data_IF_931501950458
#
_entry.id   IF_931501950458
#
_cell.length_a   1.000
_cell.length_b   1.000
_cell.length_c   1.000
_cell.angle_alpha   90.00
_cell.angle_beta   90.00
_cell.angle_gamma   90.00
#
_symmetry.space_group_name_H-M   'P 1'
#
loop_
_entity.id
_entity.type
_entity.pdbx_description
1 polymer ?
2 non-polymer ?
3 non-polymer ?
4 non-polymer ?
5 non-polymer ?
6 non-polymer ?
7 non-polymer ?
8 water ?
#
# COMPACT_ATOMS: atom_id res chain seq x y z
N UNK A 1 5.75 22.74 -17.40
CA UNK A 1 5.29 22.16 -16.07
C UNK A 1 6.43 21.87 -15.04
N UNK A 2 6.84 22.91 -14.33
CA UNK A 2 7.92 22.81 -13.35
C UNK A 2 7.30 22.49 -12.01
N UNK A 3 7.71 21.39 -11.39
CA UNK A 3 7.19 21.02 -10.05
C UNK A 3 7.84 21.88 -8.96
N UNK A 4 7.26 21.88 -7.73
CA UNK A 4 7.83 22.63 -6.57
C UNK A 4 9.29 22.29 -6.36
N UNK A 5 10.08 23.30 -5.98
CA UNK A 5 11.47 23.03 -5.69
C UNK A 5 11.49 22.16 -4.44
N UNK A 6 12.26 21.07 -4.46
CA UNK A 6 12.25 20.12 -3.37
C UNK A 6 11.22 19.00 -3.51
N UNK A 7 10.50 18.96 -4.64
CA UNK A 7 9.51 17.91 -4.87
C UNK A 7 10.21 16.55 -4.81
N UNK A 8 9.57 15.55 -4.21
CA UNK A 8 10.22 14.23 -4.03
C UNK A 8 9.88 13.32 -5.19
N UNK A 9 10.90 12.82 -5.87
CA UNK A 9 10.72 11.82 -6.95
C UNK A 9 11.31 10.50 -6.51
N UNK A 10 10.43 9.50 -6.40
CA UNK A 10 10.77 8.24 -5.79
C UNK A 10 10.40 7.05 -6.69
N UNK A 11 10.93 5.87 -6.33
CA UNK A 11 10.38 4.62 -6.83
C UNK A 11 10.22 3.68 -5.59
N UNK A 12 9.47 2.60 -5.75
CA UNK A 12 9.14 1.76 -4.58
C UNK A 12 9.33 0.27 -4.86
N UNK A 13 9.60 -0.46 -3.79
CA UNK A 13 9.61 -1.91 -3.83
C UNK A 13 8.97 -2.34 -2.49
N UNK A 14 8.81 -3.63 -2.31
CA UNK A 14 8.31 -4.21 -1.05
C UNK A 14 9.12 -5.47 -0.87
N UNK A 15 9.27 -5.89 0.39
CA UNK A 15 10.25 -6.89 0.72
C UNK A 15 9.90 -8.24 0.06
N UNK A 16 8.67 -8.72 0.20
CA UNK A 16 8.36 -10.04 -0.35
C UNK A 16 8.49 -10.03 -1.90
N UNK A 17 8.10 -8.91 -2.51
CA UNK A 17 8.11 -8.75 -3.97
C UNK A 17 9.49 -8.75 -4.64
N UNK A 18 10.52 -8.31 -3.92
CA UNK A 18 11.84 -8.16 -4.53
C UNK A 18 12.97 -8.96 -3.92
N UNK A 19 12.87 -9.31 -2.63
CA UNK A 19 14.08 -9.69 -1.87
C UNK A 19 14.64 -11.07 -2.16
N UNK A 20 13.79 -12.05 -2.33
CA UNK A 20 14.26 -13.43 -2.29
C UNK A 20 14.83 -13.74 -0.91
N UNK A 21 15.77 -14.65 -0.87
CA UNK A 21 16.37 -14.99 0.40
C UNK A 21 15.32 -15.31 1.45
N UNK A 22 14.27 -16.03 1.04
CA UNK A 22 13.05 -16.20 1.87
C UNK A 22 13.36 -16.94 3.19
N UNK A 23 14.48 -17.68 3.22
CA UNK A 23 14.88 -18.43 4.39
C UNK A 23 16.37 -18.25 4.63
N UNK A 24 16.96 -17.24 3.99
CA UNK A 24 18.36 -16.93 4.18
C UNK A 24 18.68 -16.38 5.58
N UNK A 25 19.85 -16.75 6.10
CA UNK A 25 20.39 -16.20 7.34
C UNK A 25 19.42 -16.23 8.51
N UNK A 26 18.66 -17.31 8.64
CA UNK A 26 17.72 -17.44 9.79
C UNK A 26 16.38 -16.70 9.72
N UNK A 27 16.12 -16.03 8.58
CA UNK A 27 14.79 -15.48 8.36
C UNK A 27 13.66 -16.47 8.61
N UNK A 28 12.66 -16.00 9.34
CA UNK A 28 11.42 -16.77 9.59
C UNK A 28 10.48 -16.79 8.37
N UNK A 29 9.61 -17.80 8.27
CA UNK A 29 8.65 -17.73 7.19
C UNK A 29 7.58 -16.66 7.41
N UNK A 30 7.18 -16.01 6.30
CA UNK A 30 6.04 -15.10 6.27
C UNK A 30 4.93 -15.81 5.55
N UNK A 31 3.72 -15.25 5.65
CA UNK A 31 2.50 -15.89 5.15
C UNK A 31 2.53 -16.16 3.65
N UNK A 32 3.28 -15.33 2.91
CA UNK A 32 3.52 -15.55 1.48
C UNK A 32 4.44 -16.76 1.15
N UNK A 33 5.40 -17.03 2.01
CA UNK A 33 6.22 -18.21 1.85
C UNK A 33 5.29 -19.39 1.92
N UNK A 34 4.51 -19.47 3.01
CA UNK A 34 3.56 -20.56 3.25
C UNK A 34 2.55 -20.68 2.07
N UNK A 35 1.95 -19.54 1.69
CA UNK A 35 0.92 -19.45 0.68
C UNK A 35 1.44 -19.95 -0.68
N UNK A 36 2.58 -19.42 -1.10
CA UNK A 36 3.09 -19.73 -2.41
C UNK A 36 3.58 -21.19 -2.55
N UNK A 37 4.21 -21.67 -1.48
CA UNK A 37 4.73 -23.03 -1.39
C UNK A 37 3.63 -24.09 -1.38
N UNK A 38 2.41 -23.69 -1.05
CA UNK A 38 1.26 -24.56 -1.01
C UNK A 38 0.67 -24.79 -2.42
N UNK A 39 1.01 -23.89 -3.35
CA UNK A 39 0.57 -24.00 -4.73
C UNK A 39 -0.94 -24.09 -4.92
N UNK A 40 -1.36 -24.98 -5.83
CA UNK A 40 -2.77 -25.12 -6.14
C UNK A 40 -3.27 -23.92 -6.93
N UNK A 41 -2.40 -23.40 -7.79
CA UNK A 41 -2.78 -22.35 -8.75
C UNK A 41 -3.42 -21.10 -8.13
N UNK A 42 -3.07 -20.74 -6.89
CA UNK A 42 -3.51 -19.46 -6.32
C UNK A 42 -2.70 -18.29 -6.85
N UNK A 43 -1.45 -18.60 -7.23
CA UNK A 43 -0.56 -17.71 -7.94
C UNK A 43 -0.33 -18.23 -9.37
N UNK A 44 -0.20 -17.29 -10.33
CA UNK A 44 0.24 -17.56 -11.70
C UNK A 44 1.35 -18.60 -11.77
N UNK A 45 1.05 -19.73 -12.45
CA UNK A 45 2.03 -20.81 -12.63
C UNK A 45 2.66 -21.28 -11.30
N UNK A 46 1.88 -21.18 -10.23
CA UNK A 46 2.38 -21.58 -8.90
C UNK A 46 3.74 -20.94 -8.57
N UNK A 47 3.96 -19.68 -9.00
CA UNK A 47 5.23 -18.99 -8.83
C UNK A 47 5.39 -18.56 -7.36
N UNK A 48 6.59 -18.23 -6.93
CA UNK A 48 6.86 -17.82 -5.54
C UNK A 48 7.83 -16.65 -5.49
N UNK A 49 7.96 -16.06 -4.31
CA UNK A 49 9.02 -15.02 -4.09
C UNK A 49 10.29 -15.58 -3.47
N UNK A 50 10.55 -16.88 -3.70
CA UNK A 50 11.70 -17.50 -3.04
C UNK A 50 12.95 -16.77 -3.39
N UNK A 51 13.00 -16.34 -4.65
CA UNK A 51 14.14 -15.60 -5.18
C UNK A 51 13.73 -14.19 -5.63
N UNK A 52 12.65 -14.10 -6.42
CA UNK A 52 12.14 -12.81 -6.91
C UNK A 52 13.25 -12.01 -7.62
N UNK A 53 13.44 -10.75 -7.28
CA UNK A 53 14.54 -10.02 -7.93
C UNK A 53 15.91 -10.29 -7.28
N UNK A 54 15.94 -11.08 -6.22
CA UNK A 54 17.20 -11.36 -5.54
C UNK A 54 17.75 -10.13 -4.84
N UNK A 55 16.89 -9.18 -4.46
CA UNK A 55 17.40 -7.92 -3.86
C UNK A 55 18.05 -8.10 -2.48
N UNK A 56 17.78 -9.21 -1.82
CA UNK A 56 18.48 -9.49 -0.56
C UNK A 56 19.97 -9.69 -0.85
N UNK A 57 20.22 -10.25 -2.04
CA UNK A 57 21.59 -10.59 -2.48
C UNK A 57 22.17 -9.48 -3.33
N UNK A 58 21.27 -8.76 -4.02
CA UNK A 58 21.70 -7.84 -5.06
C UNK A 58 21.33 -6.40 -4.78
N UNK A 59 21.32 -6.00 -3.51
CA UNK A 59 21.04 -4.59 -3.15
C UNK A 59 21.94 -3.62 -3.97
N UNK A 60 23.24 -3.94 -4.11
CA UNK A 60 24.13 -3.04 -4.83
C UNK A 60 23.61 -2.78 -6.24
N UNK A 61 22.91 -3.76 -6.84
CA UNK A 61 22.37 -3.58 -8.22
C UNK A 61 21.15 -2.64 -8.17
N UNK A 62 20.28 -2.83 -7.17
CA UNK A 62 19.23 -1.83 -6.86
C UNK A 62 19.76 -0.41 -6.65
N UNK A 63 20.82 -0.24 -5.87
CA UNK A 63 21.37 1.07 -5.65
C UNK A 63 21.82 1.70 -6.97
N UNK A 64 22.46 0.93 -7.85
CA UNK A 64 22.85 1.42 -9.17
C UNK A 64 21.63 1.92 -9.92
N UNK A 65 20.52 1.18 -9.86
CA UNK A 65 19.26 1.59 -10.52
C UNK A 65 18.74 2.90 -9.97
N UNK A 66 18.69 2.97 -8.64
CA UNK A 66 18.29 4.16 -7.91
C UNK A 66 19.18 5.38 -8.25
N UNK A 67 20.49 5.16 -8.36
CA UNK A 67 21.42 6.22 -8.71
C UNK A 67 21.26 6.67 -10.16
N UNK A 68 21.11 5.74 -11.08
CA UNK A 68 20.82 6.06 -12.50
C UNK A 68 19.57 6.93 -12.66
N UNK A 69 18.50 6.53 -11.99
CA UNK A 69 17.27 7.32 -11.99
C UNK A 69 17.42 8.70 -11.36
N UNK A 70 18.38 8.85 -10.41
CA UNK A 70 18.49 10.10 -9.63
C UNK A 70 17.32 10.39 -8.68
N UNK A 71 16.74 9.34 -8.15
CA UNK A 71 15.65 9.45 -7.17
C UNK A 71 16.08 10.33 -6.01
N UNK A 72 15.17 11.14 -5.52
CA UNK A 72 15.42 11.90 -4.31
C UNK A 72 15.03 11.07 -3.06
N UNK A 73 14.11 10.11 -3.25
CA UNK A 73 13.58 9.24 -2.14
C UNK A 73 13.49 7.83 -2.66
N UNK A 74 13.56 6.85 -1.79
CA UNK A 74 13.34 5.49 -2.23
C UNK A 74 12.48 4.82 -1.19
N UNK A 75 11.36 4.19 -1.64
CA UNK A 75 10.48 3.51 -0.68
C UNK A 75 10.67 2.02 -0.74
N UNK A 76 10.88 1.41 0.41
CA UNK A 76 11.09 -0.04 0.44
C UNK A 76 10.46 -0.48 1.73
N UNK A 77 10.33 -1.78 1.93
CA UNK A 77 9.71 -2.22 3.16
C UNK A 77 10.68 -3.15 3.90
N UNK A 78 10.47 -3.25 5.22
CA UNK A 78 11.24 -4.12 6.08
C UNK A 78 10.47 -5.42 6.20
N UNK A 79 11.19 -6.53 6.10
CA UNK A 79 10.56 -7.81 6.31
C UNK A 79 10.50 -8.13 7.79
N UNK A 80 9.30 -8.10 8.35
CA UNK A 80 9.09 -8.38 9.76
C UNK A 80 9.67 -9.76 10.09
N UNK A 81 9.40 -10.75 9.24
CA UNK A 81 9.90 -12.12 9.53
C UNK A 81 11.41 -12.27 9.26
N UNK A 82 12.00 -11.40 8.44
CA UNK A 82 13.46 -11.36 8.33
C UNK A 82 14.14 -10.77 9.61
N UNK A 83 13.58 -9.69 10.15
CA UNK A 83 14.14 -9.07 11.37
C UNK A 83 13.91 -9.88 12.61
N UNK A 84 12.67 -10.39 12.76
CA UNK A 84 12.12 -11.06 13.93
C UNK A 84 11.44 -12.35 13.48
N UNK A 85 12.23 -13.40 13.31
CA UNK A 85 11.77 -14.68 12.73
C UNK A 85 10.49 -15.22 13.31
N UNK A 86 10.25 -15.03 14.60
CA UNK A 86 8.97 -15.48 15.19
C UNK A 86 8.00 -14.33 15.41
N UNK A 87 8.34 -13.15 14.88
CA UNK A 87 7.47 -11.94 15.03
C UNK A 87 7.78 -11.06 16.24
N UNK A 88 8.67 -11.56 17.13
CA UNK A 88 8.97 -10.93 18.42
C UNK A 88 10.44 -10.75 18.57
N UNK A 89 10.79 -9.83 19.48
CA UNK A 89 12.20 -9.52 19.75
C UNK A 89 12.85 -10.57 20.73
N UNK A 90 12.16 -11.64 21.04
CA UNK A 90 12.79 -12.80 21.70
C UNK A 90 14.07 -13.21 20.99
N UNK A 91 14.01 -13.24 19.64
CA UNK A 91 15.16 -13.52 18.82
C UNK A 91 15.19 -12.49 17.66
N UNK A 92 16.33 -11.85 17.55
CA UNK A 92 16.54 -10.79 16.57
C UNK A 92 17.60 -11.27 15.57
N UNK A 93 17.30 -11.14 14.29
CA UNK A 93 18.22 -11.57 13.25
C UNK A 93 19.12 -10.41 12.91
N UNK A 94 20.34 -10.36 13.46
CA UNK A 94 21.26 -9.31 13.14
C UNK A 94 21.53 -9.17 11.64
N UNK A 95 21.57 -10.29 10.91
CA UNK A 95 21.85 -10.19 9.48
C UNK A 95 20.73 -9.43 8.76
N UNK A 96 19.51 -9.60 9.24
CA UNK A 96 18.37 -8.77 8.79
C UNK A 96 18.63 -7.30 9.07
N UNK A 97 18.98 -6.95 10.31
CA UNK A 97 19.29 -5.56 10.65
C UNK A 97 20.40 -5.02 9.78
N UNK A 98 21.47 -5.79 9.63
CA UNK A 98 22.62 -5.34 8.87
C UNK A 98 22.25 -5.08 7.40
N UNK A 99 21.37 -5.92 6.84
CA UNK A 99 20.93 -5.71 5.45
C UNK A 99 20.20 -4.37 5.33
N UNK A 100 19.21 -4.11 6.20
CA UNK A 100 18.46 -2.84 6.14
C UNK A 100 19.27 -1.62 6.49
N UNK A 101 20.20 -1.73 7.45
CA UNK A 101 21.18 -0.66 7.70
C UNK A 101 22.04 -0.30 6.50
N UNK A 102 22.56 -1.31 5.80
CA UNK A 102 23.30 -1.11 4.57
C UNK A 102 22.47 -0.34 3.51
N UNK A 103 21.22 -0.73 3.23
CA UNK A 103 20.32 0.07 2.36
C UNK A 103 20.22 1.52 2.86
N UNK A 104 19.94 1.70 4.15
CA UNK A 104 19.71 3.04 4.67
C UNK A 104 21.00 3.85 4.57
N UNK A 105 22.12 3.27 5.00
CA UNK A 105 23.40 3.98 4.92
C UNK A 105 23.75 4.31 3.46
N UNK A 106 23.59 3.35 2.53
CA UNK A 106 23.93 3.57 1.12
C UNK A 106 23.05 4.62 0.49
N UNK A 107 21.77 4.65 0.90
CA UNK A 107 20.85 5.71 0.45
C UNK A 107 21.33 7.08 0.87
N UNK A 108 21.54 7.24 2.17
CA UNK A 108 21.90 8.52 2.72
C UNK A 108 23.25 9.04 2.17
N UNK A 109 24.22 8.13 1.97
CA UNK A 109 25.52 8.61 1.44
C UNK A 109 25.39 9.06 -0.03
N UNK A 110 24.31 8.60 -0.68
CA UNK A 110 24.01 9.00 -2.06
C UNK A 110 22.97 10.09 -2.18
N UNK A 111 22.66 10.72 -1.06
CA UNK A 111 21.63 11.77 -1.04
C UNK A 111 20.22 11.32 -1.42
N UNK A 112 19.87 10.09 -1.07
CA UNK A 112 18.52 9.62 -1.34
C UNK A 112 17.86 9.40 0.02
N UNK A 113 16.63 9.87 0.15
CA UNK A 113 15.95 9.83 1.44
C UNK A 113 15.13 8.53 1.51
N UNK A 114 15.33 7.72 2.57
CA UNK A 114 14.51 6.51 2.73
C UNK A 114 13.09 6.81 3.22
N UNK A 115 12.12 6.12 2.62
CA UNK A 115 10.76 6.11 3.11
C UNK A 115 10.49 4.63 3.43
N UNK A 116 10.22 4.31 4.70
CA UNK A 116 10.30 2.92 5.09
C UNK A 116 8.95 2.47 5.53
N UNK A 117 8.51 1.36 4.91
CA UNK A 117 7.29 0.69 5.30
C UNK A 117 7.63 -0.43 6.26
N UNK A 118 6.94 -0.46 7.41
CA UNK A 118 7.21 -1.51 8.39
C UNK A 118 6.64 -2.85 7.95
N UNK A 119 5.44 -2.82 7.39
CA UNK A 119 4.73 -4.07 7.14
C UNK A 119 3.96 -3.96 5.82
N UNK A 120 4.23 -4.90 4.91
CA UNK A 120 3.71 -4.79 3.55
C UNK A 120 3.14 -6.16 3.13
N UNK A 121 1.94 -6.45 3.62
CA UNK A 121 1.19 -7.65 3.29
C UNK A 121 1.82 -8.95 3.77
N UNK A 122 2.93 -8.88 4.54
CA UNK A 122 3.77 -10.06 4.76
C UNK A 122 3.95 -10.43 6.24
N UNK A 123 2.88 -10.80 6.90
CA UNK A 123 2.97 -11.18 8.29
C UNK A 123 3.93 -12.38 8.54
N UNK A 124 4.68 -12.35 9.66
CA UNK A 124 5.29 -13.59 10.04
C UNK A 124 4.24 -14.70 10.19
N UNK A 125 4.59 -15.88 9.69
CA UNK A 125 3.68 -17.00 9.74
C UNK A 125 3.23 -17.33 11.18
N UNK A 126 4.17 -17.26 12.11
CA UNK A 126 3.87 -17.46 13.56
C UNK A 126 2.71 -16.59 14.06
N UNK A 127 2.68 -15.31 13.66
CA UNK A 127 1.61 -14.40 14.11
C UNK A 127 0.30 -14.64 13.36
N UNK A 128 0.38 -15.10 12.11
CA UNK A 128 -0.82 -15.51 11.40
C UNK A 128 -1.45 -16.76 12.06
N UNK A 129 -0.58 -17.65 12.53
CA UNK A 129 -1.01 -18.89 13.23
C UNK A 129 -1.68 -18.52 14.55
N UNK A 130 -1.33 -17.35 15.09
CA UNK A 130 -1.93 -16.76 16.29
C UNK A 130 -3.19 -15.95 15.99
N UNK A 131 -3.76 -16.10 14.81
CA UNK A 131 -4.99 -15.39 14.49
C UNK A 131 -4.76 -14.21 13.54
N UNK A 132 -3.49 -13.81 13.35
CA UNK A 132 -3.19 -12.67 12.43
C UNK A 132 -3.96 -11.41 12.80
N UNK A 133 -4.50 -10.70 11.81
CA UNK A 133 -5.26 -9.48 12.07
C UNK A 133 -6.70 -9.69 12.60
N UNK A 134 -7.14 -10.95 12.66
CA UNK A 134 -8.47 -11.26 13.26
C UNK A 134 -8.45 -11.34 14.78
N UNK A 135 -7.27 -11.37 15.38
CA UNK A 135 -7.14 -11.41 16.83
C UNK A 135 -6.52 -10.14 17.41
N UNK A 136 -6.98 -9.75 18.60
CA UNK A 136 -6.56 -8.54 19.30
C UNK A 136 -5.08 -8.57 19.66
N UNK A 137 -4.52 -9.77 19.77
CA UNK A 137 -3.11 -9.97 20.12
C UNK A 137 -2.14 -9.28 19.18
N UNK A 138 -2.56 -9.14 17.93
CA UNK A 138 -1.73 -8.57 16.89
C UNK A 138 -1.32 -7.13 17.19
N UNK A 139 -2.17 -6.39 17.89
CA UNK A 139 -1.97 -4.96 18.13
C UNK A 139 -0.68 -4.75 18.89
N UNK A 140 -0.49 -5.50 19.98
CA UNK A 140 0.73 -5.40 20.76
C UNK A 140 1.93 -6.00 20.02
N UNK A 141 1.72 -7.09 19.30
CA UNK A 141 2.81 -7.66 18.52
C UNK A 141 3.35 -6.62 17.50
N UNK A 142 2.43 -5.92 16.82
CA UNK A 142 2.78 -4.89 15.83
C UNK A 142 3.44 -3.68 16.47
N UNK A 143 2.82 -3.18 17.55
CA UNK A 143 3.40 -2.07 18.31
C UNK A 143 4.84 -2.34 18.72
N UNK A 144 5.12 -3.52 19.27
CA UNK A 144 6.48 -3.82 19.69
C UNK A 144 7.43 -3.96 18.48
N UNK A 145 6.92 -4.50 17.38
CA UNK A 145 7.70 -4.53 16.14
C UNK A 145 8.05 -3.10 15.68
N UNK A 146 7.06 -2.22 15.65
CA UNK A 146 7.24 -0.83 15.21
C UNK A 146 8.30 -0.14 16.11
N UNK A 147 8.16 -0.32 17.44
CA UNK A 147 9.15 0.25 18.37
C UNK A 147 10.53 -0.29 18.10
N UNK A 148 10.65 -1.59 17.86
CA UNK A 148 11.97 -2.14 17.51
C UNK A 148 12.54 -1.49 16.23
N UNK A 149 11.70 -1.33 15.19
CA UNK A 149 12.17 -0.66 13.97
C UNK A 149 12.60 0.82 14.20
N UNK A 150 11.77 1.56 14.93
CA UNK A 150 12.03 2.97 15.23
C UNK A 150 13.37 3.06 15.96
N UNK A 151 13.54 2.24 16.98
CA UNK A 151 14.74 2.18 17.79
C UNK A 151 15.99 1.80 16.96
N UNK A 152 15.82 0.84 16.04
CA UNK A 152 16.94 0.32 15.28
C UNK A 152 17.37 1.24 14.14
N UNK A 153 16.39 1.80 13.42
CA UNK A 153 16.68 2.55 12.19
C UNK A 153 16.28 4.03 12.23
N UNK A 154 15.47 4.40 13.24
CA UNK A 154 14.92 5.75 13.31
C UNK A 154 15.92 6.90 13.46
N UNK A 155 17.17 6.58 13.75
CA UNK A 155 18.21 7.59 13.90
C UNK A 155 18.54 8.17 12.51
N UNK A 156 18.18 7.44 11.44
CA UNK A 156 18.47 7.79 10.07
C UNK A 156 17.21 7.81 9.19
N UNK A 157 16.14 7.17 9.64
CA UNK A 157 14.86 7.15 8.87
C UNK A 157 13.93 8.15 9.53
N UNK A 158 13.39 9.08 8.75
CA UNK A 158 12.44 10.04 9.32
C UNK A 158 11.04 9.98 8.65
N UNK A 159 10.86 9.02 7.74
CA UNK A 159 9.58 8.90 7.02
C UNK A 159 9.16 7.46 6.99
N UNK A 160 8.05 7.19 7.66
CA UNK A 160 7.63 5.82 7.93
C UNK A 160 6.20 5.59 7.43
N UNK A 161 5.97 4.43 6.83
CA UNK A 161 4.59 3.93 6.56
C UNK A 161 4.49 2.72 7.49
N UNK A 162 3.59 2.74 8.46
CA UNK A 162 3.45 1.58 9.40
C UNK A 162 2.90 0.36 8.64
N UNK A 163 1.80 0.57 7.93
CA UNK A 163 1.12 -0.53 7.29
C UNK A 163 0.83 -0.14 5.85
N UNK A 164 1.29 -0.96 4.91
CA UNK A 164 0.94 -0.77 3.51
C UNK A 164 -0.51 -1.16 3.24
N UNK A 165 -1.29 -0.19 2.74
CA UNK A 165 -2.62 -0.42 2.18
C UNK A 165 -3.46 -1.33 3.09
N UNK A 166 -3.69 -0.89 4.33
CA UNK A 166 -4.43 -1.70 5.29
C UNK A 166 -5.78 -2.04 4.75
N UNK A 167 -6.32 -1.17 3.90
CA UNK A 167 -7.66 -1.40 3.38
C UNK A 167 -7.69 -2.62 2.43
N UNK A 168 -6.72 -2.68 1.52
CA UNK A 168 -6.57 -3.84 0.61
C UNK A 168 -6.22 -5.10 1.36
N UNK A 169 -5.28 -4.99 2.30
CA UNK A 169 -4.91 -6.10 3.12
C UNK A 169 -6.13 -6.73 3.82
N UNK A 170 -6.96 -5.90 4.47
CA UNK A 170 -8.10 -6.44 5.21
C UNK A 170 -9.06 -7.17 4.28
N UNK A 171 -9.31 -6.64 3.09
CA UNK A 171 -10.21 -7.28 2.10
C UNK A 171 -9.58 -8.56 1.52
N UNK A 172 -8.37 -8.44 0.98
CA UNK A 172 -7.74 -9.55 0.28
C UNK A 172 -7.37 -10.69 1.20
N UNK A 173 -6.84 -10.37 2.39
CA UNK A 173 -6.38 -11.45 3.28
C UNK A 173 -7.55 -12.08 4.05
N UNK A 174 -8.50 -11.25 4.48
CA UNK A 174 -9.46 -11.72 5.49
C UNK A 174 -10.93 -11.70 5.06
N UNK A 175 -11.24 -11.02 3.95
CA UNK A 175 -12.62 -10.99 3.50
C UNK A 175 -12.77 -11.92 2.31
N UNK A 176 -12.03 -11.65 1.26
CA UNK A 176 -12.02 -12.48 0.05
C UNK A 176 -11.15 -13.70 0.22
N UNK A 177 -10.10 -13.59 1.01
CA UNK A 177 -9.21 -14.72 1.18
C UNK A 177 -8.46 -15.07 -0.09
N UNK A 178 -8.15 -14.05 -0.87
CA UNK A 178 -7.33 -14.19 -2.07
C UNK A 178 -5.84 -14.11 -1.74
N UNK A 179 -5.53 -13.43 -0.63
CA UNK A 179 -4.16 -13.34 -0.13
C UNK A 179 -4.07 -14.31 1.06
N UNK A 180 -2.85 -14.69 1.47
CA UNK A 180 -2.82 -15.47 2.71
C UNK A 180 -3.52 -14.73 3.86
N UNK A 181 -4.20 -15.47 4.77
CA UNK A 181 -4.19 -16.93 4.84
C UNK A 181 -5.25 -17.65 3.99
N UNK A 182 -5.93 -16.94 3.08
CA UNK A 182 -6.67 -17.60 2.01
C UNK A 182 -8.03 -18.20 2.36
N UNK A 183 -8.66 -17.73 3.43
CA UNK A 183 -10.01 -18.18 3.81
C UNK A 183 -10.99 -17.02 3.68
N UNK A 184 -12.01 -17.19 2.83
CA UNK A 184 -13.09 -16.25 2.67
C UNK A 184 -13.88 -16.11 3.96
N UNK A 185 -14.24 -14.88 4.30
CA UNK A 185 -15.14 -14.56 5.41
C UNK A 185 -15.89 -13.38 4.91
N UNK A 186 -16.69 -13.59 3.86
CA UNK A 186 -17.29 -12.45 3.16
C UNK A 186 -18.12 -11.63 4.13
N UNK A 187 -17.90 -10.31 4.15
CA UNK A 187 -18.70 -9.44 4.97
C UNK A 187 -18.39 -9.43 6.46
N UNK A 188 -17.41 -10.22 6.92
CA UNK A 188 -17.04 -10.22 8.36
C UNK A 188 -15.55 -10.09 8.64
N UNK A 189 -14.74 -10.87 7.93
CA UNK A 189 -13.29 -10.89 8.21
C UNK A 189 -12.61 -9.56 7.86
N UNK A 190 -13.03 -8.94 6.78
CA UNK A 190 -12.48 -7.64 6.40
C UNK A 190 -12.64 -6.60 7.50
N UNK A 191 -13.87 -6.46 8.03
CA UNK A 191 -14.11 -5.45 9.08
C UNK A 191 -13.38 -5.77 10.40
N UNK A 192 -13.35 -7.05 10.77
CA UNK A 192 -12.67 -7.51 11.96
C UNK A 192 -11.16 -7.22 11.82
N UNK A 193 -10.58 -7.55 10.66
CA UNK A 193 -9.16 -7.20 10.43
C UNK A 193 -8.94 -5.69 10.43
N UNK A 194 -9.78 -4.95 9.71
CA UNK A 194 -9.66 -3.47 9.65
C UNK A 194 -9.63 -2.81 11.05
N UNK A 195 -10.47 -3.30 11.94
CA UNK A 195 -10.55 -2.79 13.28
C UNK A 195 -9.21 -2.89 14.00
N UNK A 196 -8.57 -4.07 13.91
CA UNK A 196 -7.26 -4.31 14.48
C UNK A 196 -6.14 -3.59 13.77
N UNK A 197 -6.21 -3.49 12.44
CA UNK A 197 -5.21 -2.72 11.66
C UNK A 197 -5.19 -1.25 12.08
N UNK A 198 -6.38 -0.67 12.19
CA UNK A 198 -6.54 0.72 12.57
C UNK A 198 -5.96 0.95 13.98
N UNK A 199 -6.37 0.10 14.92
CA UNK A 199 -5.81 0.17 16.26
C UNK A 199 -4.32 -0.09 16.32
N UNK A 200 -3.79 -1.10 15.61
CA UNK A 200 -2.33 -1.35 15.67
C UNK A 200 -1.57 -0.15 15.13
N UNK A 201 -2.06 0.41 14.01
CA UNK A 201 -1.44 1.62 13.45
C UNK A 201 -1.41 2.77 14.49
N UNK A 202 -2.55 3.04 15.10
CA UNK A 202 -2.67 4.15 16.09
C UNK A 202 -1.73 3.95 17.27
N UNK A 203 -1.68 2.73 17.84
CA UNK A 203 -0.78 2.44 18.93
C UNK A 203 0.66 2.68 18.51
N UNK A 204 1.03 2.27 17.28
CA UNK A 204 2.40 2.39 16.81
C UNK A 204 2.73 3.87 16.63
N UNK A 205 1.73 4.66 16.20
CA UNK A 205 1.91 6.12 16.07
C UNK A 205 2.20 6.78 17.44
N UNK A 206 1.42 6.38 18.43
CA UNK A 206 1.63 6.89 19.80
C UNK A 206 2.97 6.49 20.39
N UNK A 207 3.41 5.26 20.08
CA UNK A 207 4.73 4.85 20.44
C UNK A 207 5.80 5.74 19.82
N UNK A 208 5.69 6.01 18.52
CA UNK A 208 6.61 6.96 17.88
C UNK A 208 6.56 8.36 18.56
N UNK A 209 5.35 8.87 18.67
CA UNK A 209 5.11 10.18 19.23
C UNK A 209 5.69 10.37 20.64
N UNK A 210 5.42 9.42 21.54
CA UNK A 210 5.84 9.53 22.94
C UNK A 210 7.28 9.04 23.22
N UNK A 211 7.81 8.14 22.39
CA UNK A 211 9.14 7.56 22.63
C UNK A 211 10.22 8.00 21.67
N UNK A 212 9.85 8.33 20.42
CA UNK A 212 10.88 8.52 19.43
C UNK A 212 10.86 9.89 18.75
N UNK A 213 9.69 10.51 18.64
CA UNK A 213 9.59 11.75 17.88
C UNK A 213 10.55 12.89 18.33
N UNK A 214 10.68 13.11 19.64
CA UNK A 214 11.42 14.27 20.13
C UNK A 214 12.85 14.22 19.64
N UNK A 215 13.43 13.02 19.75
CA UNK A 215 14.78 12.77 19.28
C UNK A 215 14.92 12.62 17.78
N UNK A 216 13.99 11.90 17.16
CA UNK A 216 14.18 11.48 15.74
C UNK A 216 13.55 12.46 14.78
N UNK A 217 12.44 13.08 15.22
CA UNK A 217 11.86 14.25 14.56
C UNK A 217 11.37 13.83 13.16
N UNK A 218 10.84 12.61 13.04
CA UNK A 218 10.32 12.17 11.76
C UNK A 218 8.82 12.21 11.70
N UNK A 219 8.26 11.50 10.71
CA UNK A 219 6.83 11.44 10.61
C UNK A 219 6.33 10.07 10.14
N UNK A 220 5.11 9.74 10.56
CA UNK A 220 4.60 8.38 10.51
C UNK A 220 3.20 8.47 9.93
N UNK A 221 2.88 7.58 9.00
CA UNK A 221 1.53 7.47 8.50
C UNK A 221 1.29 6.01 8.11
N UNK A 222 0.16 5.72 7.46
CA UNK A 222 -0.08 4.37 6.87
C UNK A 222 -0.63 4.66 5.48
N UNK A 223 -0.42 3.73 4.56
CA UNK A 223 -0.86 4.05 3.20
C UNK A 223 -2.17 3.41 2.96
N UNK A 224 -2.91 3.96 1.99
CA UNK A 224 -4.23 3.44 1.65
C UNK A 224 -4.38 3.39 0.13
N UNK A 225 -4.92 2.26 -0.30
CA UNK A 225 -5.29 2.00 -1.69
C UNK A 225 -6.55 2.85 -1.97
N UNK A 226 -6.51 3.58 -3.09
CA UNK A 226 -7.59 4.40 -3.48
C UNK A 226 -7.85 4.24 -4.97
N UNK A 227 -9.09 3.90 -5.27
CA UNK A 227 -9.59 3.85 -6.67
C UNK A 227 -10.49 5.07 -6.77
N UNK A 228 -10.26 5.94 -7.74
CA UNK A 228 -11.16 7.07 -7.89
C UNK A 228 -12.47 6.51 -8.45
N UNK A 229 -13.59 7.12 -8.06
CA UNK A 229 -14.88 6.54 -8.43
C UNK A 229 -15.82 7.60 -8.91
N UNK A 230 -16.47 7.29 -10.03
CA UNK A 230 -17.45 8.16 -10.65
C UNK A 230 -18.78 7.41 -10.84
N UNK A 231 -19.91 8.13 -10.73
CA UNK A 231 -21.20 7.45 -10.98
C UNK A 231 -21.29 6.93 -12.43
N UNK A 232 -21.78 5.70 -12.64
CA UNK A 232 -21.92 5.09 -13.99
C UNK A 232 -22.79 5.93 -14.94
N UNK A 233 -23.86 6.47 -14.38
CA UNK A 233 -24.73 7.44 -15.05
C UNK A 233 -24.59 8.75 -14.30
N UNK A 234 -23.92 9.72 -14.93
CA UNK A 234 -23.61 11.01 -14.29
C UNK A 234 -24.82 11.79 -13.80
N UNK A 235 -25.99 11.43 -14.34
CA UNK A 235 -27.28 12.11 -14.08
C UNK A 235 -28.11 11.42 -13.00
N UNK A 236 -27.82 10.13 -12.79
CA UNK A 236 -28.44 9.35 -11.75
C UNK A 236 -27.96 9.74 -10.34
N UNK A 237 -28.91 10.25 -9.55
CA UNK A 237 -28.69 10.62 -8.14
C UNK A 237 -28.28 9.41 -7.29
N UNK A 238 -28.96 8.28 -7.47
CA UNK A 238 -28.60 7.08 -6.73
C UNK A 238 -27.16 6.63 -7.07
N UNK A 239 -26.77 6.74 -8.35
CA UNK A 239 -25.39 6.51 -8.77
C UNK A 239 -24.39 7.51 -8.18
N UNK A 240 -24.77 8.79 -8.08
CA UNK A 240 -23.91 9.83 -7.52
C UNK A 240 -23.67 9.50 -6.05
N UNK A 241 -24.77 9.29 -5.31
CA UNK A 241 -24.71 8.88 -3.93
C UNK A 241 -23.93 7.58 -3.76
N UNK A 242 -24.12 6.63 -4.68
CA UNK A 242 -23.41 5.36 -4.69
C UNK A 242 -21.87 5.51 -4.82
N UNK A 243 -21.42 6.31 -5.80
CA UNK A 243 -20.01 6.60 -6.04
C UNK A 243 -19.41 7.23 -4.77
N UNK A 244 -20.08 8.23 -4.22
CA UNK A 244 -19.66 8.83 -2.94
C UNK A 244 -19.49 7.77 -1.85
N UNK A 245 -20.51 6.94 -1.69
CA UNK A 245 -20.54 5.90 -0.66
C UNK A 245 -19.44 4.86 -0.83
N UNK A 246 -19.14 4.52 -2.08
CA UNK A 246 -18.08 3.55 -2.41
C UNK A 246 -16.71 4.09 -2.05
N UNK A 247 -16.54 5.42 -2.14
CA UNK A 247 -15.28 6.04 -1.76
C UNK A 247 -15.16 5.99 -0.25
N UNK A 248 -16.29 6.29 0.39
CA UNK A 248 -16.37 6.35 1.84
C UNK A 248 -16.08 4.97 2.44
N UNK A 249 -16.63 3.93 1.79
CA UNK A 249 -16.39 2.58 2.23
C UNK A 249 -14.92 2.15 2.12
N UNK A 250 -14.27 2.46 1.01
CA UNK A 250 -13.02 1.77 0.72
C UNK A 250 -11.85 2.56 1.22
N UNK A 251 -12.05 3.88 1.29
CA UNK A 251 -11.02 4.83 1.62
C UNK A 251 -11.25 5.51 2.96
N UNK A 252 -12.41 6.15 3.14
CA UNK A 252 -12.62 6.93 4.35
C UNK A 252 -12.84 6.02 5.55
N UNK A 253 -13.22 4.76 5.31
CA UNK A 253 -13.43 3.83 6.45
C UNK A 253 -12.17 3.84 7.35
N UNK A 254 -11.00 3.85 6.70
CA UNK A 254 -9.73 3.90 7.44
C UNK A 254 -9.30 5.33 7.75
N UNK A 255 -9.40 6.22 6.77
CA UNK A 255 -8.82 7.55 6.91
C UNK A 255 -9.56 8.43 7.91
N UNK A 256 -10.90 8.33 7.95
CA UNK A 256 -11.71 9.12 8.92
C UNK A 256 -11.30 8.89 10.38
N UNK A 257 -11.28 7.61 10.88
CA UNK A 257 -10.89 7.50 12.30
C UNK A 257 -9.46 8.02 12.59
N UNK A 258 -8.52 7.70 11.71
CA UNK A 258 -7.13 8.10 11.91
C UNK A 258 -6.83 9.59 11.75
N UNK A 259 -7.42 10.22 10.74
CA UNK A 259 -7.19 11.63 10.44
C UNK A 259 -8.20 12.64 11.08
N UNK A 260 -9.41 12.19 11.35
CA UNK A 260 -10.52 13.11 11.70
C UNK A 260 -10.98 12.97 13.13
N UNK A 261 -11.67 11.87 13.47
CA UNK A 261 -12.30 11.81 14.79
C UNK A 261 -12.24 10.48 15.56
N UNK A 262 -11.37 9.57 15.11
CA UNK A 262 -11.24 8.27 15.79
C UNK A 262 -12.36 7.26 15.55
N UNK A 263 -13.34 7.63 14.71
CA UNK A 263 -14.44 6.71 14.44
C UNK A 263 -14.68 6.52 12.95
N UNK A 264 -15.33 5.41 12.61
CA UNK A 264 -15.75 5.13 11.22
C UNK A 264 -16.75 6.14 10.65
N UNK A 265 -16.89 6.20 9.29
CA UNK A 265 -17.92 7.04 8.71
C UNK A 265 -19.31 6.57 9.13
N UNK A 266 -20.20 7.53 9.31
CA UNK A 266 -21.53 7.21 9.80
C UNK A 266 -22.31 6.31 8.86
N UNK A 267 -22.18 6.51 7.55
CA UNK A 267 -22.91 5.71 6.56
C UNK A 267 -22.39 4.26 6.51
N UNK A 268 -21.09 4.10 6.78
CA UNK A 268 -20.48 2.79 6.94
C UNK A 268 -21.12 2.06 8.14
N UNK A 269 -21.15 2.73 9.29
CA UNK A 269 -21.69 2.15 10.50
C UNK A 269 -23.18 1.84 10.30
N UNK A 270 -23.94 2.77 9.71
CA UNK A 270 -25.38 2.55 9.58
C UNK A 270 -25.72 1.45 8.57
N UNK A 271 -25.06 1.42 7.41
CA UNK A 271 -25.34 0.39 6.39
C UNK A 271 -25.05 -0.99 6.94
N UNK A 272 -23.90 -1.14 7.58
CA UNK A 272 -23.50 -2.47 8.07
C UNK A 272 -24.40 -2.96 9.24
N UNK A 273 -24.65 -2.08 10.22
CA UNK A 273 -25.49 -2.39 11.38
C UNK A 273 -26.90 -2.83 10.93
N UNK A 274 -27.47 -2.04 10.02
CA UNK A 274 -28.80 -2.28 9.46
C UNK A 274 -28.86 -3.64 8.75
N UNK A 275 -27.93 -3.85 7.81
CA UNK A 275 -27.75 -5.13 7.12
C UNK A 275 -27.55 -6.26 8.12
N UNK A 276 -26.66 -6.05 9.09
CA UNK A 276 -26.28 -7.06 10.08
C UNK A 276 -27.49 -7.49 10.90
N UNK A 277 -28.34 -6.53 11.23
CA UNK A 277 -29.51 -6.79 12.07
C UNK A 277 -30.51 -7.69 11.29
N UNK A 278 -30.77 -7.34 10.02
CA UNK A 278 -31.67 -8.11 9.16
C UNK A 278 -31.15 -9.49 8.84
N UNK A 279 -29.81 -9.65 8.85
CA UNK A 279 -29.21 -10.96 8.61
C UNK A 279 -29.23 -11.85 9.85
N UNK A 280 -29.61 -11.30 11.00
CA UNK A 280 -29.70 -12.14 12.21
C UNK A 280 -28.47 -12.13 13.12
N UNK A 281 -27.56 -11.18 12.92
CA UNK A 281 -26.40 -11.05 13.81
C UNK A 281 -26.83 -10.33 15.09
N UNK A 282 -26.39 -10.80 16.27
CA UNK A 282 -26.63 -10.06 17.52
C UNK A 282 -25.78 -8.81 17.65
N UNK A 283 -24.77 -8.71 16.79
CA UNK A 283 -23.93 -7.52 16.75
C UNK A 283 -23.79 -7.04 15.29
N UNK A 284 -23.53 -5.76 15.08
CA UNK A 284 -23.07 -5.33 13.75
C UNK A 284 -21.80 -6.12 13.40
N UNK A 285 -21.69 -6.54 12.14
CA UNK A 285 -20.43 -7.11 11.58
C UNK A 285 -19.22 -6.14 11.60
N UNK A 286 -19.50 -4.85 11.74
CA UNK A 286 -18.46 -3.82 11.92
C UNK A 286 -18.22 -3.62 13.43
N UNK A 287 -17.03 -4.03 13.92
CA UNK A 287 -16.68 -3.85 15.33
C UNK A 287 -16.70 -2.36 15.74
N UNK A 288 -17.29 -2.04 16.89
CA UNK A 288 -17.32 -0.64 17.38
C UNK A 288 -15.98 -0.24 17.95
N UNK A 289 -15.55 1.00 17.77
CA UNK A 289 -14.48 1.51 18.63
C UNK A 289 -15.07 1.95 19.96
N UNK A 290 -14.39 1.62 21.05
CA UNK A 290 -14.79 2.13 22.36
C UNK A 290 -14.41 3.60 22.41
N UNK A 291 -14.94 4.33 23.38
CA UNK A 291 -14.68 5.75 23.46
C UNK A 291 -13.20 6.00 23.67
N UNK A 292 -12.56 5.09 24.39
CA UNK A 292 -11.13 5.22 24.66
C UNK A 292 -10.34 4.91 23.38
N UNK A 293 -10.77 3.91 22.62
CA UNK A 293 -10.11 3.65 21.34
C UNK A 293 -10.27 4.81 20.37
N UNK A 294 -11.46 5.41 20.26
CA UNK A 294 -11.63 6.56 19.39
C UNK A 294 -10.63 7.64 19.79
N UNK A 295 -10.45 7.83 21.09
CA UNK A 295 -9.56 8.91 21.53
C UNK A 295 -8.10 8.59 21.16
N UNK A 296 -7.69 7.32 21.28
CA UNK A 296 -6.32 6.91 20.88
C UNK A 296 -6.09 6.97 19.37
N UNK A 297 -7.13 6.66 18.58
CA UNK A 297 -6.95 6.57 17.12
C UNK A 297 -6.92 7.94 16.48
N UNK A 298 -7.74 8.86 17.01
CA UNK A 298 -7.88 10.17 16.35
C UNK A 298 -6.50 10.85 16.25
N UNK A 299 -6.19 11.37 15.06
CA UNK A 299 -5.00 12.16 14.85
C UNK A 299 -3.72 11.35 14.87
N UNK A 300 -3.74 10.13 14.32
CA UNK A 300 -2.52 9.34 14.34
C UNK A 300 -1.84 9.24 12.97
N UNK A 301 -1.83 10.32 12.19
CA UNK A 301 -1.12 10.33 10.90
C UNK A 301 -0.49 11.68 10.65
N UNK A 302 0.80 11.70 10.38
CA UNK A 302 1.51 12.93 10.15
C UNK A 302 1.45 13.45 8.73
N UNK A 303 0.91 12.61 7.82
CA UNK A 303 0.76 12.97 6.42
C UNK A 303 -0.14 11.92 5.76
N UNK A 304 -0.62 12.23 4.56
CA UNK A 304 -1.57 11.32 3.92
C UNK A 304 -0.84 10.52 2.86
N UNK A 305 -0.72 9.21 3.08
CA UNK A 305 -0.06 8.34 2.09
C UNK A 305 -1.12 7.57 1.27
N UNK A 306 -1.10 7.75 -0.05
CA UNK A 306 -2.09 7.13 -0.90
C UNK A 306 -1.48 6.34 -2.10
N UNK A 307 -2.12 5.23 -2.43
CA UNK A 307 -1.78 4.54 -3.65
C UNK A 307 -2.91 4.80 -4.63
N UNK A 308 -2.55 5.07 -5.89
CA UNK A 308 -3.54 5.20 -6.94
C UNK A 308 -3.05 4.46 -8.17
N UNK A 309 -3.93 3.69 -8.80
CA UNK A 309 -3.62 3.13 -10.15
C UNK A 309 -4.70 3.45 -11.21
N UNK A 310 -5.95 3.48 -10.77
CA UNK A 310 -7.07 3.38 -11.72
C UNK A 310 -8.37 3.97 -11.14
N UNK A 311 -9.42 3.97 -11.95
CA UNK A 311 -10.73 4.56 -11.62
C UNK A 311 -11.80 3.53 -11.99
N UNK A 312 -12.96 3.59 -11.35
CA UNK A 312 -14.08 2.74 -11.76
C UNK A 312 -15.34 3.56 -11.78
N UNK A 313 -16.29 3.07 -12.55
CA UNK A 313 -17.65 3.60 -12.50
C UNK A 313 -18.41 2.80 -11.46
N UNK A 314 -19.35 3.46 -10.81
CA UNK A 314 -20.12 2.87 -9.75
C UNK A 314 -21.60 3.03 -10.05
N UNK A 315 -22.32 1.94 -9.88
CA UNK A 315 -23.78 1.97 -10.00
C UNK A 315 -24.38 1.46 -8.68
N UNK A 316 -25.42 2.13 -8.22
CA UNK A 316 -26.22 1.63 -7.10
C UNK A 316 -26.79 0.25 -7.39
N UNK A 317 -26.69 -0.63 -6.40
CA UNK A 317 -27.21 -1.98 -6.52
C UNK A 317 -27.80 -2.31 -5.15
N UNK A 318 -29.11 -2.10 -5.04
CA UNK A 318 -29.83 -2.37 -3.82
C UNK A 318 -29.60 -3.80 -3.38
N UNK A 319 -29.33 -3.97 -2.08
CA UNK A 319 -29.16 -5.30 -1.52
C UNK A 319 -30.52 -5.85 -1.03
N UNK A 320 -31.40 -6.14 -1.98
CA UNK A 320 -32.77 -6.56 -1.66
C UNK A 320 -32.81 -7.83 -0.81
N UNK A 321 -31.96 -8.79 -1.17
CA UNK A 321 -31.97 -10.11 -0.56
C UNK A 321 -31.25 -10.18 0.80
N UNK A 322 -30.52 -9.12 1.14
CA UNK A 322 -29.69 -9.13 2.35
C UNK A 322 -28.50 -10.04 2.21
N UNK A 323 -27.93 -10.11 1.00
CA UNK A 323 -26.70 -10.89 0.72
C UNK A 323 -25.52 -10.38 1.54
N UNK A 324 -24.60 -11.30 1.84
CA UNK A 324 -23.47 -11.07 2.74
C UNK A 324 -22.24 -10.63 1.97
N UNK A 325 -21.74 -9.45 2.28
CA UNK A 325 -20.46 -9.02 1.68
C UNK A 325 -20.30 -7.53 1.74
N UNK A 326 -19.05 -7.05 1.56
CA UNK A 326 -18.79 -5.61 1.59
C UNK A 326 -19.47 -4.84 0.45
N UNK A 327 -19.41 -5.38 -0.75
CA UNK A 327 -20.09 -4.71 -1.89
C UNK A 327 -21.59 -4.61 -1.60
N UNK A 328 -22.15 -5.68 -1.03
CA UNK A 328 -23.58 -5.70 -0.72
C UNK A 328 -23.94 -4.77 0.45
N UNK A 329 -23.00 -4.59 1.40
CA UNK A 329 -23.15 -3.59 2.46
C UNK A 329 -23.14 -2.19 1.88
N UNK A 330 -22.24 -1.94 0.91
CA UNK A 330 -22.16 -0.63 0.25
C UNK A 330 -23.30 -0.46 -0.79
N UNK A 331 -23.89 -1.57 -1.20
CA UNK A 331 -24.99 -1.59 -2.21
C UNK A 331 -24.54 -0.91 -3.49
N UNK A 332 -23.45 -1.42 -4.05
CA UNK A 332 -22.88 -0.82 -5.23
C UNK A 332 -22.42 -1.95 -6.12
N UNK A 333 -22.27 -1.64 -7.40
CA UNK A 333 -21.50 -2.47 -8.30
C UNK A 333 -20.45 -1.56 -8.97
N UNK A 334 -19.34 -2.14 -9.41
CA UNK A 334 -18.26 -1.38 -10.05
C UNK A 334 -17.85 -2.00 -11.38
N UNK A 335 -17.46 -1.17 -12.33
CA UNK A 335 -17.08 -1.63 -13.67
C UNK A 335 -16.30 -0.57 -14.44
N UNK A 336 -15.44 -0.98 -15.38
CA UNK A 336 -14.76 0.07 -16.12
C UNK A 336 -15.66 0.72 -17.17
N UNK A 337 -15.30 1.90 -17.64
CA UNK A 337 -15.88 2.44 -18.87
C UNK A 337 -15.25 1.64 -19.99
N UNK A 338 -16.10 1.11 -20.91
CA UNK A 338 -15.55 0.23 -21.93
C UNK A 338 -14.60 0.94 -22.90
N UNK A 339 -14.59 2.26 -22.88
CA UNK A 339 -13.62 3.03 -23.70
C UNK A 339 -12.20 3.14 -23.12
N UNK A 340 -11.99 2.71 -21.88
CA UNK A 340 -10.67 2.86 -21.23
C UNK A 340 -9.70 1.78 -21.71
N UNK A 341 -8.44 2.13 -21.95
CA UNK A 341 -7.38 1.11 -22.12
C UNK A 341 -7.05 0.46 -20.75
N UNK A 342 -6.65 -0.81 -20.75
CA UNK A 342 -6.16 -1.50 -19.53
C UNK A 342 -5.01 -2.43 -19.81
N UNK A 343 -4.23 -2.68 -18.75
CA UNK A 343 -3.41 -3.88 -18.61
C UNK A 343 -3.84 -4.48 -17.25
N UNK A 344 -4.30 -5.73 -17.27
CA UNK A 344 -4.87 -6.37 -16.09
C UNK A 344 -5.94 -5.41 -15.52
N UNK A 345 -6.08 -5.31 -14.21
CA UNK A 345 -7.08 -4.41 -13.63
C UNK A 345 -6.72 -2.92 -13.69
N UNK A 346 -5.55 -2.58 -14.27
CA UNK A 346 -5.18 -1.16 -14.32
C UNK A 346 -5.73 -0.57 -15.61
N UNK A 347 -6.92 0.04 -15.51
CA UNK A 347 -7.52 0.82 -16.61
C UNK A 347 -6.92 2.21 -16.50
N UNK A 348 -6.49 2.74 -17.65
CA UNK A 348 -5.70 3.97 -17.71
C UNK A 348 -6.66 5.13 -17.63
N UNK A 349 -6.68 5.83 -16.49
CA UNK A 349 -7.58 6.96 -16.30
C UNK A 349 -6.81 8.02 -15.51
N UNK A 350 -5.85 8.68 -16.17
CA UNK A 350 -4.91 9.54 -15.45
C UNK A 350 -5.58 10.67 -14.64
N UNK A 351 -6.70 11.20 -15.13
CA UNK A 351 -7.42 12.26 -14.42
C UNK A 351 -7.98 11.80 -13.09
N UNK A 352 -8.12 10.48 -12.92
CA UNK A 352 -8.58 9.96 -11.61
C UNK A 352 -7.67 10.37 -10.47
N UNK A 353 -6.37 10.50 -10.75
CA UNK A 353 -5.42 10.85 -9.70
C UNK A 353 -5.63 12.31 -9.28
N UNK A 354 -5.92 13.18 -10.24
CA UNK A 354 -6.26 14.57 -9.90
C UNK A 354 -7.50 14.69 -9.03
N UNK A 355 -8.58 14.00 -9.42
CA UNK A 355 -9.80 14.01 -8.63
C UNK A 355 -9.59 13.43 -7.22
N UNK A 356 -8.83 12.35 -7.12
CA UNK A 356 -8.52 11.75 -5.84
C UNK A 356 -7.74 12.74 -4.95
N UNK A 357 -6.75 13.40 -5.50
CA UNK A 357 -5.90 14.34 -4.72
C UNK A 357 -6.70 15.52 -4.18
N UNK A 358 -7.60 16.05 -5.02
CA UNK A 358 -8.47 17.14 -4.61
C UNK A 358 -9.46 16.65 -3.55
N UNK A 359 -10.02 15.44 -3.72
CA UNK A 359 -10.83 14.79 -2.65
C UNK A 359 -10.07 14.70 -1.31
N UNK A 360 -8.81 14.25 -1.35
CA UNK A 360 -8.00 14.14 -0.12
C UNK A 360 -7.80 15.54 0.53
N UNK A 361 -7.39 16.50 -0.28
CA UNK A 361 -7.29 17.91 0.17
C UNK A 361 -8.60 18.40 0.87
N UNK A 362 -9.73 18.16 0.21
CA UNK A 362 -11.03 18.68 0.67
C UNK A 362 -11.56 17.98 1.90
N UNK A 363 -11.20 16.71 2.05
CA UNK A 363 -11.81 15.86 3.08
C UNK A 363 -10.93 15.76 4.29
N UNK A 364 -9.60 15.86 4.09
CA UNK A 364 -8.64 15.63 5.16
C UNK A 364 -7.82 16.86 5.49
N UNK A 365 -8.43 18.03 5.40
CA UNK A 365 -7.85 19.32 5.84
C UNK A 365 -6.52 19.63 5.17
N UNK A 366 -6.45 19.50 3.85
CA UNK A 366 -5.31 19.93 3.09
C UNK A 366 -4.02 19.37 3.71
N UNK A 367 -3.91 18.01 3.76
CA UNK A 367 -2.71 17.44 4.38
C UNK A 367 -1.52 17.45 3.41
N UNK A 368 -0.33 17.24 3.94
CA UNK A 368 0.78 16.74 3.14
C UNK A 368 0.38 15.39 2.54
N UNK A 369 0.53 15.28 1.23
CA UNK A 369 0.25 14.02 0.54
C UNK A 369 1.47 13.42 -0.10
N UNK A 370 1.71 12.14 0.20
CA UNK A 370 2.66 11.33 -0.54
C UNK A 370 1.88 10.30 -1.35
N UNK A 371 2.09 10.29 -2.68
CA UNK A 371 1.70 9.13 -3.49
C UNK A 371 2.77 8.09 -3.32
N UNK A 372 2.45 7.11 -2.49
CA UNK A 372 3.44 6.09 -2.16
C UNK A 372 3.52 4.88 -3.13
N UNK A 373 2.52 4.79 -4.03
CA UNK A 373 2.55 3.82 -5.15
C UNK A 373 1.68 4.32 -6.28
N UNK A 374 2.27 4.41 -7.47
CA UNK A 374 1.48 4.61 -8.68
C UNK A 374 2.27 4.01 -9.81
N UNK A 375 1.62 3.37 -10.77
CA UNK A 375 2.36 3.00 -11.98
C UNK A 375 1.51 2.24 -12.95
N UNK A 376 2.18 1.50 -13.82
CA UNK A 376 1.50 0.78 -14.94
C UNK A 376 2.24 -0.50 -15.18
N UNK A 377 1.50 -1.60 -15.22
CA UNK A 377 2.08 -2.91 -15.55
C UNK A 377 2.18 -3.07 -17.08
N UNK A 378 3.15 -3.86 -17.52
CA UNK A 378 3.09 -4.48 -18.85
C UNK A 378 2.96 -5.98 -18.69
N UNK A 379 2.21 -6.59 -19.61
CA UNK A 379 2.16 -8.04 -19.74
C UNK A 379 3.38 -8.59 -20.45
N UNK A 380 3.53 -9.91 -20.40
CA UNK A 380 4.44 -10.62 -21.33
C UNK A 380 3.74 -10.81 -22.72
N UNK A 381 4.44 -10.45 -23.83
CA UNK A 381 5.85 -10.03 -23.93
C UNK A 381 6.09 -8.52 -23.73
N UNK A 382 6.89 -8.15 -22.71
CA UNK A 382 7.06 -6.73 -22.39
C UNK A 382 8.24 -6.09 -23.14
N UNK A 383 7.96 -5.08 -23.99
CA UNK A 383 9.01 -4.39 -24.74
C UNK A 383 9.86 -3.54 -23.80
N UNK A 384 11.18 -3.53 -23.99
CA UNK A 384 12.04 -2.65 -23.24
C UNK A 384 11.76 -1.24 -23.65
N UNK A 385 11.46 -1.05 -24.93
CA UNK A 385 11.15 0.29 -25.41
C UNK A 385 9.64 0.53 -25.25
N UNK A 386 9.26 0.75 -23.98
CA UNK A 386 7.86 0.79 -23.56
C UNK A 386 7.26 2.20 -23.73
N UNK A 387 7.15 2.64 -25.00
CA UNK A 387 6.76 4.01 -25.27
C UNK A 387 5.29 4.25 -24.99
N UNK A 388 4.45 3.23 -25.12
CA UNK A 388 3.04 3.40 -24.77
C UNK A 388 2.83 3.58 -23.26
N UNK A 389 3.55 2.79 -22.48
CA UNK A 389 3.44 2.92 -21.02
C UNK A 389 3.96 4.29 -20.59
N UNK A 390 5.08 4.73 -21.18
CA UNK A 390 5.62 6.01 -20.79
C UNK A 390 4.65 7.16 -21.03
N UNK A 391 3.96 7.11 -22.16
CA UNK A 391 2.83 8.00 -22.42
C UNK A 391 1.82 8.05 -21.27
N UNK A 392 1.45 6.88 -20.72
CA UNK A 392 0.57 6.85 -19.52
C UNK A 392 1.19 7.56 -18.31
N UNK A 393 2.50 7.40 -18.10
CA UNK A 393 3.18 8.13 -17.01
C UNK A 393 3.10 9.63 -17.21
N UNK A 394 3.42 10.07 -18.44
CA UNK A 394 3.42 11.46 -18.82
C UNK A 394 2.02 12.06 -18.57
N UNK A 395 0.96 11.39 -18.97
CA UNK A 395 -0.39 11.89 -18.71
C UNK A 395 -0.68 11.98 -17.20
N UNK A 396 -0.18 10.99 -16.47
CA UNK A 396 -0.30 11.00 -15.02
C UNK A 396 0.45 12.19 -14.42
N UNK A 397 1.70 12.42 -14.83
CA UNK A 397 2.47 13.58 -14.30
C UNK A 397 1.80 14.91 -14.61
N UNK A 398 1.18 15.03 -15.79
CA UNK A 398 0.45 16.27 -16.10
C UNK A 398 -0.69 16.44 -15.13
N UNK A 399 -1.34 15.33 -14.77
CA UNK A 399 -2.46 15.44 -13.80
C UNK A 399 -1.99 15.80 -12.39
N UNK A 400 -0.81 15.31 -12.01
CA UNK A 400 -0.19 15.67 -10.70
C UNK A 400 0.12 17.17 -10.72
N UNK A 401 0.63 17.65 -11.85
CA UNK A 401 0.92 19.06 -11.98
C UNK A 401 -0.34 19.89 -11.84
N UNK A 402 -1.40 19.51 -12.52
CA UNK A 402 -2.74 20.10 -12.38
C UNK A 402 -3.21 20.17 -10.91
N UNK A 403 -3.10 19.05 -10.20
CA UNK A 403 -3.51 18.99 -8.78
C UNK A 403 -2.74 19.98 -7.91
N UNK A 404 -1.44 20.04 -8.11
CA UNK A 404 -0.60 21.01 -7.42
C UNK A 404 -0.93 22.45 -7.83
N UNK A 405 -0.84 22.73 -9.14
CA UNK A 405 -0.94 24.10 -9.65
C UNK A 405 -2.36 24.67 -9.62
N UNK A 406 -3.35 23.92 -10.13
CA UNK A 406 -4.74 24.38 -10.14
C UNK A 406 -5.44 24.17 -8.80
N UNK A 407 -5.34 22.97 -8.23
CA UNK A 407 -6.12 22.64 -7.05
C UNK A 407 -5.39 22.90 -5.76
N UNK A 408 -4.11 23.30 -5.84
CA UNK A 408 -3.28 23.62 -4.67
C UNK A 408 -3.21 22.47 -3.65
N UNK A 409 -3.10 21.25 -4.18
CA UNK A 409 -2.89 20.05 -3.37
C UNK A 409 -1.43 20.04 -2.94
N UNK A 410 -1.22 19.79 -1.65
CA UNK A 410 0.13 19.65 -1.09
C UNK A 410 0.72 18.25 -1.27
N UNK A 411 0.89 17.86 -2.53
CA UNK A 411 1.62 16.67 -2.95
C UNK A 411 3.09 16.95 -2.88
N UNK A 412 3.83 16.17 -2.08
CA UNK A 412 5.23 16.45 -1.89
C UNK A 412 6.13 15.34 -2.39
N UNK A 413 5.61 14.12 -2.42
CA UNK A 413 6.35 13.00 -2.95
C UNK A 413 5.45 12.18 -3.88
N UNK A 414 6.05 11.74 -4.99
CA UNK A 414 5.41 10.81 -5.96
C UNK A 414 6.33 9.60 -5.98
N UNK A 415 5.80 8.40 -5.76
CA UNK A 415 6.61 7.22 -5.79
C UNK A 415 6.11 6.22 -6.83
N UNK A 416 6.94 5.96 -7.85
CA UNK A 416 6.57 4.98 -8.89
C UNK A 416 6.71 3.55 -8.36
N UNK A 417 5.62 2.81 -8.42
CA UNK A 417 5.66 1.36 -8.35
C UNK A 417 5.93 0.84 -9.77
N UNK A 418 7.11 0.27 -10.05
CA UNK A 418 8.12 -0.09 -9.03
C UNK A 418 9.50 0.25 -9.58
N UNK A 419 10.51 0.24 -8.73
CA UNK A 419 11.90 0.28 -9.22
C UNK A 419 12.15 -0.86 -10.19
N UNK A 420 11.57 -2.03 -9.91
CA UNK A 420 11.94 -3.30 -10.54
C UNK A 420 10.73 -4.08 -10.93
N UNK A 421 10.77 -4.83 -12.04
CA UNK A 421 9.78 -5.89 -12.25
C UNK A 421 9.92 -6.84 -11.08
N UNK A 422 8.80 -7.34 -10.58
CA UNK A 422 8.88 -8.14 -9.38
C UNK A 422 7.66 -9.08 -9.26
N UNK A 423 7.56 -9.72 -8.11
CA UNK A 423 6.46 -10.63 -7.83
C UNK A 423 5.16 -9.87 -7.56
N UNK A 424 4.26 -9.85 -8.54
CA UNK A 424 3.02 -9.09 -8.41
C UNK A 424 1.97 -9.97 -7.76
N UNK A 425 2.24 -10.38 -6.53
CA UNK A 425 1.32 -11.14 -5.71
C UNK A 425 0.71 -12.31 -6.55
N UNK A 426 -0.62 -12.42 -6.64
CA UNK A 426 -1.23 -13.59 -7.28
C UNK A 426 -0.97 -13.67 -8.78
N UNK A 427 -0.62 -12.52 -9.38
CA UNK A 427 -0.13 -12.47 -10.78
C UNK A 427 1.31 -12.97 -10.96
N UNK A 428 2.00 -13.18 -9.85
CA UNK A 428 3.40 -13.59 -9.96
C UNK A 428 4.18 -12.63 -10.86
N UNK A 429 5.05 -13.18 -11.69
CA UNK A 429 5.96 -12.36 -12.51
C UNK A 429 5.35 -11.96 -13.85
N UNK A 430 4.08 -12.30 -14.06
CA UNK A 430 3.38 -12.06 -15.35
C UNK A 430 2.97 -10.60 -15.53
N UNK A 431 3.08 -9.85 -14.45
CA UNK A 431 2.72 -8.45 -14.46
C UNK A 431 3.96 -7.61 -14.08
N UNK A 432 4.46 -6.82 -15.02
CA UNK A 432 5.76 -6.16 -14.87
C UNK A 432 5.63 -4.66 -14.70
N UNK A 433 5.79 -4.20 -13.46
CA UNK A 433 5.55 -2.76 -13.10
C UNK A 433 6.87 -2.00 -13.05
N UNK A 434 7.97 -2.69 -13.28
CA UNK A 434 9.29 -2.05 -13.11
C UNK A 434 9.60 -0.93 -14.06
N UNK A 435 10.41 0.01 -13.57
CA UNK A 435 11.16 0.95 -14.42
C UNK A 435 12.39 0.21 -14.96
N UNK A 436 12.84 -0.79 -14.20
CA UNK A 436 13.91 -1.66 -14.67
C UNK A 436 13.36 -3.05 -14.90
N UNK A 437 13.70 -3.62 -16.06
CA UNK A 437 13.33 -4.97 -16.44
C UNK A 437 14.21 -5.92 -15.66
N UNK A 438 13.64 -7.01 -15.20
CA UNK A 438 14.44 -8.04 -14.57
C UNK A 438 14.16 -9.37 -15.30
N UNK A 439 15.22 -10.12 -15.55
CA UNK A 439 15.08 -11.40 -16.24
C UNK A 439 15.06 -12.46 -15.13
N UNK A 440 13.89 -13.04 -14.89
CA UNK A 440 13.70 -14.04 -13.84
C UNK A 440 14.16 -15.47 -14.25
N UNK A 441 14.60 -15.63 -15.52
CA UNK A 441 15.04 -16.93 -16.02
C UNK A 441 16.55 -17.05 -15.83
N UNK A 442 17.20 -15.90 -15.71
CA UNK A 442 18.62 -15.78 -15.53
C UNK A 442 18.88 -15.77 -14.01
N UNK A 443 19.80 -16.62 -13.53
CA UNK A 443 20.09 -16.72 -12.08
C UNK A 443 20.77 -15.46 -11.49
N UNK A 444 21.34 -14.61 -12.36
CA UNK A 444 21.93 -13.34 -11.94
C UNK A 444 20.86 -12.22 -11.76
N UNK A 445 19.63 -12.47 -12.23
CA UNK A 445 18.51 -11.52 -12.20
C UNK A 445 18.95 -10.13 -12.68
N UNK A 446 19.53 -10.06 -13.89
CA UNK A 446 20.08 -8.79 -14.31
C UNK A 446 18.96 -7.75 -14.47
N UNK A 447 19.30 -6.49 -14.15
CA UNK A 447 18.37 -5.35 -14.33
C UNK A 447 18.75 -4.56 -15.58
N UNK A 448 17.75 -4.20 -16.37
CA UNK A 448 17.99 -3.43 -17.59
C UNK A 448 16.88 -2.38 -17.66
N UNK A 449 17.20 -1.11 -17.92
CA UNK A 449 16.15 -0.09 -17.94
C UNK A 449 15.14 -0.29 -19.08
N UNK A 450 13.87 -0.13 -18.77
CA UNK A 450 12.91 0.22 -19.79
C UNK A 450 13.17 1.65 -20.27
N UNK A 451 12.65 2.01 -21.44
CA UNK A 451 12.53 3.43 -21.80
C UNK A 451 11.98 4.32 -20.67
N UNK A 452 10.94 3.86 -19.96
CA UNK A 452 10.38 4.63 -18.82
C UNK A 452 11.40 5.02 -17.77
N UNK A 453 12.43 4.22 -17.57
CA UNK A 453 13.47 4.57 -16.61
C UNK A 453 14.28 5.76 -17.11
N UNK A 454 14.65 5.73 -18.39
CA UNK A 454 15.42 6.83 -18.98
C UNK A 454 14.60 8.09 -19.01
N UNK A 455 13.32 7.96 -19.31
CA UNK A 455 12.43 9.13 -19.38
C UNK A 455 12.13 9.69 -17.98
N UNK A 456 11.93 8.81 -17.01
CA UNK A 456 11.66 9.26 -15.62
C UNK A 456 12.86 10.03 -15.08
N UNK A 457 14.05 9.51 -15.34
CA UNK A 457 15.28 10.18 -14.92
C UNK A 457 15.35 11.64 -15.42
N UNK A 458 14.86 11.89 -16.64
CA UNK A 458 14.83 13.21 -17.27
C UNK A 458 13.80 14.10 -16.58
N UNK A 459 12.61 13.58 -16.29
CA UNK A 459 11.64 14.30 -15.47
C UNK A 459 12.26 14.73 -14.14
N UNK A 460 12.97 13.81 -13.51
CA UNK A 460 13.58 14.07 -12.22
C UNK A 460 14.65 15.16 -12.34
N UNK A 461 15.62 14.95 -13.23
CA UNK A 461 16.67 15.94 -13.58
C UNK A 461 16.08 17.35 -13.86
N UNK A 462 15.01 17.40 -14.66
CA UNK A 462 14.37 18.66 -15.01
C UNK A 462 13.35 19.17 -14.00
N UNK A 463 13.14 18.36 -12.95
CA UNK A 463 12.05 18.57 -12.00
C UNK A 463 10.72 18.97 -12.64
N UNK A 464 10.35 18.22 -13.67
CA UNK A 464 9.07 18.47 -14.36
C UNK A 464 9.17 18.06 -15.80
N UNK A 465 8.25 18.57 -16.60
CA UNK A 465 8.14 18.07 -17.98
C UNK A 465 7.73 19.16 -18.96
N UNK A 466 7.76 18.85 -20.26
CA UNK A 466 7.17 19.75 -21.27
C UNK A 466 6.03 19.04 -22.03
#
# INVERSE_FOLDING_TARGET
>A
MAFPAGFGWAAATAAYQVEGGWDADGKGPCVWDTFTHQGGERVFKNQTGDVACGSYTLWEEDLKCIKQLGLTHYRFSLSWSRLLPDGTTGFINQKGIDYYNKIIDDLLKNGVTPIVTLYHFDLPQTLEDQGGWLSEAIIESFDKYAQFCFSTFGDRVKQWITINQANVLSVMSYDLGMFPPGIPHFGTGGYQAAHNLIKAHARSWHSYDSLFRKKQKGMVSLSLFAVWLEPADPNSVSDQEAAKRAITFHLDLFAKPIFIDGDYPEVVKSQIASMSQKQGYPSSRLPEFTEEEKKMIKGTADFFAVQYYTTRLIKYQENKKGELGILQDAEIEFFPDPSWKNVDWIYVVPWGVCKLLKYIKDTYNNPVIYITENGFPQSDPAPLDDTQRWEYFRQTFQELFKAIQLDKVNLQVYCAWSLLDNFEWNQGYSSRFGLFHVDFEDPARPRVPYTSAKEYAKIIRNNGLEAHL
#
